data_IF_934519520674
#
_entry.id   IF_934519520674
#
_cell.length_a   1.000
_cell.length_b   1.000
_cell.length_c   1.000
_cell.angle_alpha   90.00
_cell.angle_beta   90.00
_cell.angle_gamma   90.00
#
_symmetry.space_group_name_H-M   'P 1'
#
loop_
_entity.id
_entity.type
_entity.pdbx_description
1 polymer ?
#
# COMPACT_ATOMS: atom_id res chain seq x y z
N UNK A 1 29.10 42.14 58.48
CA UNK A 1 29.28 41.53 57.78
C UNK A 1 27.76 40.14 57.15
N UNK A 2 26.96 40.54 56.19
CA UNK A 2 25.72 39.85 55.64
C UNK A 2 26.27 38.93 54.94
N UNK A 3 26.18 37.64 54.82
CA UNK A 3 26.26 36.54 54.02
C UNK A 3 25.31 35.94 53.03
N UNK A 4 25.55 36.64 51.43
CA UNK A 4 24.10 35.91 50.71
C UNK A 4 24.72 34.76 50.55
N UNK A 5 23.73 33.89 50.87
CA UNK A 5 23.67 32.71 49.97
C UNK A 5 23.05 32.84 48.67
N UNK A 6 23.76 32.33 47.76
CA UNK A 6 23.30 32.29 46.59
C UNK A 6 22.24 30.32 46.36
N UNK A 7 21.45 30.68 46.02
CA UNK A 7 20.88 29.29 46.23
C UNK A 7 20.54 28.90 44.25
N UNK A 8 21.74 28.46 43.74
CA UNK A 8 21.47 28.19 42.13
C UNK A 8 20.66 27.00 42.23
N UNK A 9 19.47 27.06 41.53
CA UNK A 9 18.63 26.02 40.90
C UNK A 9 19.27 25.39 39.54
N UNK A 10 19.57 24.26 39.50
CA UNK A 10 20.28 23.69 38.40
C UNK A 10 18.67 23.05 37.96
N UNK A 11 18.23 23.81 36.58
CA UNK A 11 17.31 23.65 36.04
C UNK A 11 17.36 21.92 35.32
N UNK A 12 18.04 20.73 35.63
CA UNK A 12 17.93 19.59 35.21
C UNK A 12 16.55 19.75 33.56
N UNK A 13 16.94 20.55 32.66
CA UNK A 13 16.17 20.37 31.29
C UNK A 13 16.05 18.49 30.93
N UNK A 14 15.21 18.13 31.31
CA UNK A 14 15.28 16.44 30.65
C UNK A 14 14.50 16.58 29.34
N UNK A 15 15.60 16.38 28.41
CA UNK A 15 15.72 16.28 26.72
C UNK A 15 14.99 14.50 26.90
N UNK A 16 13.19 15.22 26.70
CA UNK A 16 12.94 13.62 26.27
C UNK A 16 13.54 13.33 24.61
N UNK A 17 14.04 12.05 24.78
CA UNK A 17 14.83 11.33 23.90
C UNK A 17 13.36 10.28 23.59
N UNK A 18 12.96 10.67 22.62
CA UNK A 18 11.38 9.70 22.21
C UNK A 18 12.33 8.59 22.04
N UNK A 19 11.41 7.01 22.39
CA UNK A 19 11.47 5.85 22.32
C UNK A 19 11.95 5.60 21.09
N UNK A 20 12.75 4.84 20.24
CA UNK A 20 12.17 4.08 18.81
C UNK A 20 10.86 3.50 18.59
N UNK A 21 10.16 3.11 19.41
CA UNK A 21 8.66 3.16 19.47
C UNK A 21 7.69 4.30 19.08
N UNK A 22 8.22 5.10 19.91
CA UNK A 22 7.38 6.57 19.75
C UNK A 22 7.75 7.49 18.36
N UNK A 23 8.95 7.06 17.81
CA UNK A 23 9.23 7.60 16.68
C UNK A 23 8.86 6.44 15.76
N UNK A 24 8.86 5.29 15.80
CA UNK A 24 8.60 4.56 14.95
C UNK A 24 6.44 5.02 14.30
N UNK A 25 5.63 5.11 15.57
CA UNK A 25 4.54 5.71 15.29
C UNK A 25 4.54 7.15 14.93
N UNK A 26 5.37 7.77 15.61
CA UNK A 26 5.24 9.38 14.95
C UNK A 26 5.23 9.12 12.99
N UNK A 27 6.81 8.92 12.83
CA UNK A 27 6.82 8.74 11.36
C UNK A 27 5.75 7.96 10.66
N UNK A 28 4.78 6.89 11.06
CA UNK A 28 3.87 6.00 10.25
C UNK A 28 2.76 7.27 10.27
N UNK A 29 1.87 7.57 11.85
CA UNK A 29 1.49 8.69 11.51
C UNK A 29 1.65 10.06 10.27
N UNK A 30 2.79 10.42 10.30
CA UNK A 30 3.18 11.21 9.67
C UNK A 30 2.98 11.08 7.85
N UNK A 31 3.62 9.75 7.65
CA UNK A 31 2.86 9.23 5.98
C UNK A 31 1.62 9.24 6.20
N UNK A 32 0.64 8.72 7.12
CA UNK A 32 -0.60 8.59 7.39
C UNK A 32 -0.98 9.70 7.13
N UNK A 33 -0.77 11.15 7.69
CA UNK A 33 -1.12 12.36 6.96
C UNK A 33 -0.89 12.75 5.99
N UNK A 34 -0.40 12.50 5.34
CA UNK A 34 0.49 12.97 4.25
C UNK A 34 0.07 12.21 3.29
N UNK A 35 -0.50 11.08 3.01
CA UNK A 35 -0.91 10.11 1.48
C UNK A 35 -2.16 9.29 2.17
N UNK A 36 -2.77 9.19 3.42
CA UNK A 36 -4.08 8.49 3.71
C UNK A 36 -5.05 9.29 2.69
N UNK A 37 -5.85 8.37 2.19
CA UNK A 37 -7.32 9.05 1.46
C UNK A 37 -8.20 9.67 2.35
N UNK A 38 -8.20 9.66 3.44
CA UNK A 38 -8.95 9.53 4.26
C UNK A 38 -8.24 10.30 5.49
N UNK A 39 -7.34 10.71 5.48
CA UNK A 39 -6.42 11.03 6.94
C UNK A 39 -6.97 12.77 7.04
N UNK A 40 -8.57 13.13 7.09
CA UNK A 40 -8.68 14.50 7.20
C UNK A 40 -10.09 15.01 7.81
N UNK A 41 -10.19 15.51 8.57
CA UNK A 41 -11.56 15.92 9.56
C UNK A 41 -11.47 15.25 10.60
N UNK A 42 -12.42 16.00 11.98
CA UNK A 42 -12.19 15.53 12.94
C UNK A 42 -11.94 14.00 13.77
N UNK A 43 -12.35 12.77 13.31
CA UNK A 43 -12.01 11.56 13.14
C UNK A 43 -10.86 11.39 13.27
N UNK A 44 -9.37 11.47 12.00
CA UNK A 44 -8.48 11.48 11.90
C UNK A 44 -7.85 12.39 12.53
N UNK A 45 -8.07 13.68 12.41
CA UNK A 45 -7.29 14.58 14.05
C UNK A 45 -7.29 14.05 15.23
N UNK A 46 -8.31 13.78 15.49
CA UNK A 46 -8.43 13.20 17.22
C UNK A 46 -7.69 11.42 16.94
N UNK A 47 -7.71 10.85 16.18
CA UNK A 47 -6.96 9.56 16.34
C UNK A 47 -5.39 10.30 16.33
N UNK A 48 -5.53 11.33 15.33
CA UNK A 48 -3.63 11.44 15.49
C UNK A 48 -3.13 12.07 16.87
N UNK A 49 -4.22 12.55 17.03
CA UNK A 49 -3.38 13.21 18.87
C UNK A 49 -3.73 12.04 19.51
N UNK A 50 -4.33 11.27 19.89
CA UNK A 50 -4.50 9.74 20.17
C UNK A 50 -3.44 9.15 20.33
N UNK A 51 -2.78 8.79 18.97
CA UNK A 51 -1.52 7.79 19.00
C UNK A 51 -0.29 8.60 18.88
N UNK A 52 -0.55 10.23 18.92
CA UNK A 52 1.04 10.67 19.24
C UNK A 52 0.92 11.16 20.66
N UNK A 53 -0.02 10.81 21.51
CA UNK A 53 -0.18 11.13 23.06
C UNK A 53 0.09 9.42 23.51
N UNK A 54 0.47 8.53 22.80
CA UNK A 54 0.81 7.16 23.45
C UNK A 54 2.23 7.13 23.25
N UNK A 55 3.01 6.18 24.56
CA UNK A 55 4.25 6.38 24.72
C UNK A 55 4.14 3.86 24.36
N UNK A 56 4.49 3.84 23.50
CA UNK A 56 4.30 2.37 23.38
C UNK A 56 5.82 1.64 24.43
N UNK A 57 6.03 0.96 24.69
CA UNK A 57 7.27 -0.16 25.51
C UNK A 57 7.22 -1.20 24.62
N UNK A 58 6.47 -1.54 24.06
CA UNK A 58 6.97 -2.92 22.77
C UNK A 58 6.62 -2.36 21.34
N UNK A 59 7.09 -3.02 20.43
CA UNK A 59 6.57 -3.07 19.17
C UNK A 59 5.38 -3.17 18.67
N UNK A 60 4.64 -4.24 19.56
CA UNK A 60 3.73 -4.81 19.05
C UNK A 60 2.64 -3.68 19.19
N UNK A 61 2.55 -2.39 20.81
CA UNK A 61 1.96 -1.61 21.29
C UNK A 61 1.57 -0.63 19.99
N UNK A 62 3.55 -0.19 19.83
CA UNK A 62 3.51 0.70 18.24
C UNK A 62 2.83 0.12 17.47
N UNK A 63 2.98 -0.89 16.72
CA UNK A 63 1.96 -1.58 15.76
C UNK A 63 0.77 -1.88 15.60
N UNK A 64 -0.04 -2.36 17.11
CA UNK A 64 -1.22 -1.83 17.20
C UNK A 64 -1.89 -0.19 17.15
N UNK A 65 -1.02 0.63 17.44
CA UNK A 65 -1.49 2.05 17.62
C UNK A 65 -1.58 2.48 15.69
N UNK A 66 -0.40 2.09 14.81
CA UNK A 66 -0.04 1.69 13.98
C UNK A 66 -1.56 1.37 12.78
N UNK A 67 -1.68 0.03 13.43
CA UNK A 67 -3.01 -0.25 12.61
C UNK A 67 -4.64 0.35 12.34
N UNK A 68 -4.44 0.94 13.93
CA UNK A 68 -5.87 1.63 13.99
C UNK A 68 -5.65 2.56 13.52
N UNK A 69 -4.72 3.41 13.47
CA UNK A 69 -4.95 4.80 12.22
C UNK A 69 -4.89 4.47 11.50
N UNK A 70 -4.08 3.49 10.14
CA UNK A 70 -4.38 2.93 8.83
C UNK A 70 -5.73 2.62 8.52
N UNK A 71 -6.37 2.38 9.47
CA UNK A 71 -8.12 1.49 9.40
C UNK A 71 -8.92 3.07 8.98
N UNK A 72 -8.37 4.22 9.83
CA UNK A 72 -9.13 5.73 9.49
C UNK A 72 -8.35 6.10 8.11
N UNK A 73 -7.37 6.32 8.55
CA UNK A 73 -6.42 7.12 7.60
C UNK A 73 -6.74 6.68 5.90
N UNK A 74 -6.57 5.46 5.61
CA UNK A 74 -6.61 4.51 4.61
C UNK A 74 -7.81 3.60 4.26
N UNK A 75 -8.50 3.78 5.21
CA UNK A 75 -10.07 2.50 4.99
C UNK A 75 -9.91 1.41 5.49
N UNK A 76 -10.96 0.71 5.52
CA UNK A 76 -11.31 -0.57 6.23
C UNK A 76 -10.33 -1.44 5.98
N UNK A 77 -9.76 -1.85 4.55
CA UNK A 77 -8.41 -2.43 3.59
C UNK A 77 -6.92 -2.44 4.20
N UNK A 78 -7.39 -1.13 5.13
CA UNK A 78 -5.56 -0.73 5.08
C UNK A 78 -4.88 -1.10 6.39
N UNK A 79 -4.28 -1.79 6.24
CA UNK A 79 -3.55 -2.26 7.69
C UNK A 79 -1.58 -2.05 7.63
N UNK A 80 -1.19 -1.83 8.50
CA UNK A 80 0.27 -2.34 9.08
C UNK A 80 0.51 -3.88 8.70
N UNK A 81 1.89 -4.08 7.70
CA UNK A 81 2.19 -5.30 7.20
C UNK A 81 3.77 -5.17 7.87
N UNK A 82 3.49 -6.26 8.91
CA UNK A 82 5.15 -6.06 9.56
C UNK A 82 6.25 -6.93 8.82
N UNK A 83 7.58 -6.71 9.13
CA UNK A 83 8.92 -6.69 8.14
C UNK A 83 8.72 -7.96 7.83
N UNK A 84 8.59 -9.02 8.36
CA UNK A 84 8.99 -9.98 8.35
C UNK A 84 7.55 -10.62 7.28
N UNK A 85 6.65 -10.12 7.30
CA UNK A 85 5.82 -10.76 6.40
C UNK A 85 5.48 -9.97 5.35
N UNK A 86 6.26 -8.72 5.16
CA UNK A 86 6.51 -7.85 4.05
C UNK A 86 8.25 -8.50 3.22
N UNK A 87 8.71 -9.15 3.65
CA UNK A 87 9.83 -9.52 3.13
C UNK A 87 9.49 -11.02 2.36
N UNK A 88 8.60 -12.01 3.15
CA UNK A 88 7.94 -13.13 2.78
C UNK A 88 7.05 -13.30 1.90
N UNK A 89 6.24 -12.01 1.52
CA UNK A 89 5.66 -11.89 0.04
C UNK A 89 5.98 -11.13 -0.53
N UNK A 90 7.27 -10.20 -0.46
CA UNK A 90 8.70 -10.26 -1.43
C UNK A 90 9.11 -11.11 -1.89
N UNK A 91 9.49 -12.38 -1.30
CA UNK A 91 9.97 -13.62 -2.08
C UNK A 91 8.78 -14.49 -2.80
N UNK A 92 7.84 -14.09 -2.56
CA UNK A 92 6.59 -15.05 -3.22
C UNK A 92 6.34 -14.16 -4.33
N UNK A 93 6.57 -13.24 -4.39
CA UNK A 93 6.17 -12.24 -5.74
C UNK A 93 6.86 -12.36 -7.22
N UNK A 94 8.52 -12.94 -6.71
CA UNK A 94 9.52 -13.41 -7.62
C UNK A 94 9.80 -14.74 -7.81
N UNK A 95 8.25 -15.81 -7.27
CA UNK A 95 8.30 -16.94 -7.81
C UNK A 95 7.12 -16.53 -9.49
N UNK A 96 7.54 -17.30 -10.38
CA UNK A 96 7.65 -17.10 -11.74
C UNK A 96 5.87 -17.15 -12.03
N UNK A 97 4.95 -16.18 -12.13
CA UNK A 97 3.60 -16.42 -11.74
C UNK A 97 3.05 -15.98 -13.60
N UNK A 98 2.95 -17.11 -14.65
CA UNK A 98 2.52 -16.73 -15.91
C UNK A 98 1.46 -16.75 -16.22
N UNK A 99 0.59 -16.10 -17.09
CA UNK A 99 -0.98 -16.82 -17.58
C UNK A 99 -0.89 -17.63 -18.14
N UNK A 100 -1.86 -18.06 -18.93
CA UNK A 100 -1.93 -18.83 -19.94
C UNK A 100 -3.41 -18.66 -20.95
N UNK A 101 -3.01 -19.06 -22.22
CA UNK A 101 -4.05 -19.11 -23.47
C UNK A 101 -4.46 -20.28 -23.50
N UNK A 102 -6.10 -20.30 -23.83
CA UNK A 102 -6.26 -21.59 -24.27
C UNK A 102 -7.35 -21.75 -25.76
N UNK A 103 -7.18 -21.72 -26.70
CA UNK A 103 -8.45 -21.48 -28.01
C UNK A 103 -8.74 -23.06 -28.02
N UNK A 104 -10.17 -22.80 -27.39
CA UNK A 104 -11.28 -23.83 -28.32
C UNK A 104 -11.17 -24.14 -29.47
N UNK A 105 -11.63 -25.61 -29.64
CA UNK A 105 -12.13 -25.89 -31.30
C UNK A 105 -13.63 -25.12 -31.89
N UNK A 106 -14.27 -24.17 -30.57
CA UNK A 106 -15.31 -23.74 -31.00
C UNK A 106 -14.33 -22.06 -31.58
N UNK A 107 -13.38 -22.06 -31.53
CA UNK A 107 -12.32 -20.54 -31.58
C UNK A 107 -13.06 -19.62 -30.54
N UNK A 108 -13.21 -19.98 -28.83
CA UNK A 108 -13.34 -19.45 -28.04
C UNK A 108 -12.08 -19.47 -27.23
N UNK A 109 -11.73 -18.27 -26.99
CA UNK A 109 -10.16 -17.77 -26.56
C UNK A 109 -10.46 -17.91 -25.09
N UNK A 110 -9.73 -18.76 -23.73
CA UNK A 110 -9.54 -18.73 -22.38
C UNK A 110 -8.37 -18.30 -22.49
N UNK A 111 -8.24 -16.86 -21.39
CA UNK A 111 -7.19 -16.52 -21.04
C UNK A 111 -7.32 -16.49 -19.27
N UNK A 112 -6.33 -17.40 -18.63
CA UNK A 112 -6.28 -17.59 -17.42
C UNK A 112 -5.25 -16.38 -16.81
N UNK A 113 -5.61 -15.41 -16.11
CA UNK A 113 -5.14 -14.39 -15.50
C UNK A 113 -4.50 -14.33 -13.66
N UNK A 114 -3.29 -15.21 -13.76
CA UNK A 114 -3.72 -15.40 -12.04
C UNK A 114 -3.09 -14.06 -11.60
N UNK A 115 -3.05 -14.46 -10.01
CA UNK A 115 -2.31 -13.19 -9.87
C UNK A 115 -1.56 -12.99 -9.42
N UNK A 116 -0.76 -11.76 -9.54
CA UNK A 116 0.68 -10.94 -9.57
C UNK A 116 1.15 -9.46 -8.68
N UNK A 117 2.89 -10.12 -8.54
CA UNK A 117 3.36 -9.31 -8.01
C UNK A 117 4.78 -9.25 -8.03
N UNK A 118 5.09 -9.19 -8.94
CA UNK A 118 6.28 -9.40 -9.87
C UNK A 118 7.06 -7.72 -10.23
N UNK A 119 7.97 -7.88 -10.51
CA UNK A 119 8.85 -6.18 -10.71
C UNK A 119 8.63 -6.08 -12.81
N UNK A 120 8.91 -5.26 -12.53
CA UNK A 120 8.70 -4.58 -14.04
C UNK A 120 9.29 -5.33 -15.00
N UNK A 121 10.03 -6.60 -14.96
CA UNK A 121 10.19 -7.62 -16.11
C UNK A 121 9.49 -8.50 -15.63
N UNK A 122 8.86 -9.13 -14.89
CA UNK A 122 8.24 -10.16 -15.19
C UNK A 122 6.90 -9.43 -15.41
N UNK A 123 6.55 -8.54 -15.30
CA UNK A 123 5.06 -7.47 -16.21
C UNK A 123 4.86 -7.30 -17.49
N UNK A 124 6.25 -7.60 -18.12
CA UNK A 124 6.12 -7.25 -19.21
C UNK A 124 5.77 -8.88 -19.97
N UNK A 125 6.77 -9.71 -18.91
CA UNK A 125 6.50 -11.25 -19.59
C UNK A 125 5.08 -11.64 -19.45
N UNK A 126 4.79 -11.09 -18.69
CA UNK A 126 3.12 -11.52 -17.84
C UNK A 126 2.20 -11.23 -18.82
N UNK A 127 2.13 -9.91 -19.05
CA UNK A 127 1.46 -9.16 -20.71
C UNK A 127 1.70 -9.83 -21.79
N UNK A 128 2.86 -9.89 -22.44
CA UNK A 128 3.51 -10.38 -23.67
C UNK A 128 2.85 -11.91 -23.65
N UNK A 129 2.82 -12.83 -22.50
CA UNK A 129 2.26 -14.32 -22.69
C UNK A 129 1.21 -14.22 -23.36
N UNK A 130 0.40 -13.50 -23.25
CA UNK A 130 -1.44 -13.51 -23.20
C UNK A 130 -1.29 -12.88 -24.98
N UNK A 131 -0.39 -12.02 -24.94
CA UNK A 131 -0.68 -10.61 -26.67
C UNK A 131 0.19 -11.53 -27.09
N UNK A 132 1.06 -12.45 -27.29
CA UNK A 132 1.59 -13.15 -28.50
C UNK A 132 1.16 -14.72 -28.55
N UNK A 133 0.18 -15.05 -27.64
CA UNK A 133 -0.35 -16.22 -27.72
C UNK A 133 -2.26 -16.25 -28.48
N UNK A 134 -2.77 -14.89 -28.82
CA UNK A 134 -3.75 -14.51 -29.39
C UNK A 134 -3.80 -14.29 -30.80
N UNK A 135 -4.25 -15.68 -31.88
CA UNK A 135 -4.59 -14.77 -33.24
C UNK A 135 -5.67 -14.07 -33.28
N UNK A 136 -5.66 -13.27 -34.75
CA UNK A 136 -6.57 -12.59 -35.26
C UNK A 136 -7.84 -13.29 -35.29
N UNK A 137 -7.98 -14.50 -35.36
CA UNK A 137 -9.54 -15.75 -35.96
C UNK A 137 -9.92 -16.09 -34.55
N UNK A 138 -10.21 -15.53 -33.12
CA UNK A 138 -11.13 -15.92 -32.28
C UNK A 138 -12.63 -15.70 -32.30
N UNK A 139 -13.31 -16.30 -32.10
CA UNK A 139 -14.87 -16.06 -32.32
C UNK A 139 -15.10 -15.36 -30.58
N UNK A 140 -14.49 -15.20 -29.86
CA UNK A 140 -14.99 -14.70 -28.73
C UNK A 140 -13.83 -14.98 -27.31
N UNK A 141 -13.96 -14.25 -26.17
CA UNK A 141 -12.74 -14.69 -25.56
C UNK A 141 -13.56 -14.21 -24.00
N UNK A 142 -12.83 -15.10 -22.79
CA UNK A 142 -13.39 -15.33 -22.23
C UNK A 142 -12.11 -15.45 -20.94
N UNK A 143 -11.94 -14.07 -19.90
CA UNK A 143 -11.47 -13.73 -18.73
C UNK A 143 -11.25 -14.61 -17.76
N UNK A 144 -9.92 -15.63 -17.90
CA UNK A 144 -10.40 -16.67 -16.48
C UNK A 144 -9.76 -16.06 -14.83
N UNK A 145 -10.27 -14.91 -14.16
CA UNK A 145 -9.86 -14.53 -12.63
C UNK A 145 -9.86 -15.86 -12.06
N UNK A 146 -10.28 -17.16 -11.96
CA UNK A 146 -10.14 -17.59 -10.83
C UNK A 146 -9.05 -18.26 -10.02
N UNK A 147 -8.99 -17.97 -8.34
CA UNK A 147 -7.70 -17.92 -8.23
C UNK A 147 -6.78 -16.51 -7.92
N UNK A 148 -7.13 -15.60 -8.84
CA UNK A 148 -6.52 -14.47 -8.64
C UNK A 148 -7.42 -13.41 -7.47
N UNK A 149 -6.35 -13.21 -6.71
CA UNK A 149 -6.41 -12.58 -5.41
C UNK A 149 -5.85 -11.19 -5.46
N UNK A 150 -5.79 -10.39 -6.58
CA UNK A 150 -5.13 -9.44 -6.88
C UNK A 150 -3.53 -9.54 -7.03
N UNK A 151 -3.07 -8.10 -6.24
CA UNK A 151 -1.40 -7.53 -7.00
C UNK A 151 -1.49 -6.80 -7.91
N UNK A 152 -0.19 -6.59 -8.69
CA UNK A 152 -0.52 -5.47 -9.67
C UNK A 152 -0.98 -5.47 -10.78
N UNK A 153 -1.91 -4.69 -10.90
CA UNK A 153 -2.87 -5.06 -11.92
C UNK A 153 -3.04 -4.61 -13.45
N UNK A 154 -1.29 -3.49 -13.67
CA UNK A 154 -0.86 -3.25 -14.27
C UNK A 154 -0.80 -4.07 -15.43
N UNK A 155 0.33 -4.97 -15.39
CA UNK A 155 0.53 -6.36 -16.51
C UNK A 155 -0.99 -6.75 -16.45
N UNK A 156 -1.98 -7.20 -15.63
CA UNK A 156 -3.58 -7.85 -15.93
C UNK A 156 -3.97 -6.92 -16.92
N UNK A 157 -4.08 -5.68 -16.86
CA UNK A 157 -5.03 -4.79 -17.59
C UNK A 157 -3.85 -4.91 -19.33
N UNK A 158 -2.80 -4.71 -19.18
CA UNK A 158 -1.57 -4.89 -20.24
C UNK A 158 -1.94 -6.09 -21.30
N UNK A 159 -2.16 -7.08 -20.49
CA UNK A 159 -2.55 -8.34 -21.15
C UNK A 159 -3.90 -8.81 -21.60
N UNK A 160 -4.70 -7.61 -21.81
CA UNK A 160 -6.17 -8.10 -21.82
C UNK A 160 -6.78 -6.30 -22.52
N UNK A 161 -6.04 -5.25 -22.80
CA UNK A 161 -6.06 -4.08 -23.31
C UNK A 161 -6.64 -4.22 -24.30
N UNK A 162 -6.44 -5.14 -25.46
CA UNK A 162 -7.50 -5.04 -26.69
C UNK A 162 -8.52 -5.63 -26.77
N UNK A 163 -9.45 -6.50 -25.38
CA UNK A 163 -10.28 -6.52 -25.22
C UNK A 163 -11.55 -5.63 -24.35
N UNK A 164 -10.44 -4.28 -24.15
CA UNK A 164 -11.15 -3.56 -23.33
C UNK A 164 -11.69 -2.41 -24.19
N UNK A 165 -12.71 -1.37 -24.37
CA UNK A 165 -13.00 -0.46 -25.04
C UNK A 165 -12.39 0.81 -24.58
N UNK A 166 -12.08 0.72 -25.90
CA UNK A 166 -10.99 2.34 -25.81
C UNK A 166 -11.67 3.60 -24.94
N UNK A 167 -12.25 3.70 -24.19
CA UNK A 167 -12.80 5.07 -23.24
C UNK A 167 -12.49 4.59 -21.99
N UNK A 168 -12.40 5.60 -20.76
CA UNK A 168 -12.33 5.33 -19.35
C UNK A 168 -12.81 4.50 -19.10
N UNK A 169 -12.25 3.16 -18.70
CA UNK A 169 -12.66 2.23 -18.34
C UNK A 169 -12.49 1.98 -16.45
N UNK A 170 -11.42 2.79 -16.06
CA UNK A 170 -10.62 2.90 -14.49
C UNK A 170 -10.24 4.25 -14.10
N UNK A 171 -10.66 4.96 -12.62
CA UNK A 171 -10.41 5.77 -12.59
C UNK A 171 -9.95 5.56 -11.38
N UNK A 172 -8.46 6.65 -11.04
CA UNK A 172 -8.45 6.56 -9.32
C UNK A 172 -8.31 7.61 -8.73
N UNK A 173 -9.04 7.40 -7.55
CA UNK A 173 -9.41 8.68 -6.69
C UNK A 173 -8.53 9.16 -5.92
N UNK A 174 -7.44 9.54 -5.87
CA UNK A 174 -6.42 10.40 -5.42
C UNK A 174 -6.78 11.67 -3.89
N UNK A 175 -6.22 11.88 -2.36
CA UNK A 175 -6.55 13.05 -2.22
C UNK A 175 -5.88 14.01 -3.00
N UNK A 176 -6.75 15.52 -3.10
CA UNK A 176 -6.20 16.44 -3.74
C UNK A 176 -5.34 17.04 -2.62
N UNK A 177 -4.36 17.40 -2.58
CA UNK A 177 -3.45 18.56 -1.96
C UNK A 177 -3.16 19.46 -2.60
N UNK A 178 -4.17 20.34 -2.15
CA UNK A 178 -4.14 22.27 -3.00
C UNK A 178 -2.48 22.80 -2.66
N UNK A 179 -1.71 21.77 -4.14
CA UNK A 179 -0.30 23.11 -3.60
C UNK A 179 -0.64 24.62 -4.28
N UNK A 180 -1.11 25.27 -2.98
CA UNK A 180 -0.39 27.06 -3.28
C UNK A 180 0.84 26.70 -4.22
N UNK A 181 0.56 26.74 -5.57
CA UNK A 181 1.37 27.65 -5.86
C UNK A 181 1.62 29.40 -5.69
N UNK A 182 2.90 29.68 -5.19
CA UNK A 182 3.09 31.04 -4.92
C UNK A 182 3.57 31.06 -6.54
#
# INVERSE_FOLDING_TARGET
>A
MRRIHIFLFATLTIIGCSSPNETYVRNAIQQMDRKGLYAEGEEWEAMKKEALSQNPETLEEAQAIINKAAKIAGGKHSYLLPADKAQAREKRSNEEVSPSVTIREDGICIIHLPAFAGDDENCLRYARTVLDSISDTVNGVCIDLRGNHGGNMYPMIAAVHSFLPDDIFLKFKMRRRFQSVM
#
